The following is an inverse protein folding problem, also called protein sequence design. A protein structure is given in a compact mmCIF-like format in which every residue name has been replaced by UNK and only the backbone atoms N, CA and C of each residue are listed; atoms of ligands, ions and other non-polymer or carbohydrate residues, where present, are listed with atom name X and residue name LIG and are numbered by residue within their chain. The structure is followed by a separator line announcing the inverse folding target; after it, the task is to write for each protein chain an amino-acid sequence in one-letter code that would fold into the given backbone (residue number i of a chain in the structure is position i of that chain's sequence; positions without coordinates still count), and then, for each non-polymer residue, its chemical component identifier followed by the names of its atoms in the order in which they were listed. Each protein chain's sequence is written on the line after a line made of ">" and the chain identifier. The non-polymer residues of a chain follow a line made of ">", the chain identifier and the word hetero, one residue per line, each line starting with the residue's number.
data_IF_783226871074
#
_entry.id   IF_783226871074
#
_cell.length_a   1.000
_cell.length_b   1.000
_cell.length_c   1.000
_cell.angle_alpha   90.00
_cell.angle_beta   90.00
_cell.angle_gamma   90.00
#
_symmetry.space_group_name_H-M   'P 1'
#
loop_
_entity.id
_entity.type
_entity.pdbx_description
1 polymer ?
#
# COMPACT_ATOMS: atom_id res chain seq x y z
N UNK A 1 13.17 -13.49 -28.95
CA UNK A 1 12.60 -11.87 -28.68
C UNK A 1 12.71 -11.66 -27.19
N UNK A 2 14.42 -10.97 -26.75
CA UNK A 2 14.41 -11.38 -25.49
C UNK A 2 13.70 -9.93 -24.71
N UNK A 3 12.89 -10.17 -23.60
CA UNK A 3 12.36 -9.21 -23.20
C UNK A 3 13.61 -8.13 -22.50
N UNK A 4 13.43 -7.45 -22.62
CA UNK A 4 14.41 -5.97 -21.91
C UNK A 4 14.18 -6.25 -20.64
N UNK A 5 13.17 -6.13 -19.73
CA UNK A 5 12.87 -6.74 -18.50
C UNK A 5 13.82 -7.28 -17.77
N UNK A 6 14.69 -7.27 -16.97
CA UNK A 6 15.23 -8.29 -15.90
C UNK A 6 14.26 -9.34 -15.15
N UNK A 7 14.41 -10.45 -15.28
CA UNK A 7 13.43 -11.28 -14.43
C UNK A 7 12.71 -11.19 -13.57
N UNK A 8 13.84 -10.40 -12.84
CA UNK A 8 13.84 -9.97 -10.93
C UNK A 8 13.00 -8.24 -10.63
N UNK A 9 12.96 -7.42 -11.61
CA UNK A 9 12.76 -6.51 -11.06
C UNK A 9 11.38 -5.94 -10.52
N UNK A 10 11.32 -5.74 -9.30
CA UNK A 10 9.88 -5.24 -8.74
C UNK A 10 8.74 -4.54 -9.81
N UNK A 11 7.22 -5.16 -10.15
CA UNK A 11 6.53 -4.38 -10.25
C UNK A 11 6.09 -3.34 -9.69
N UNK A 12 5.47 -2.45 -10.53
CA UNK A 12 4.96 -1.33 -10.11
C UNK A 12 3.58 -1.96 -8.89
N UNK A 13 3.03 -2.92 -9.02
CA UNK A 13 1.91 -2.97 -8.25
C UNK A 13 2.67 -3.93 -6.47
N UNK A 14 3.74 -4.56 -6.88
CA UNK A 14 4.62 -4.83 -5.79
C UNK A 14 4.84 -3.87 -5.08
N UNK A 15 5.48 -2.63 -5.46
CA UNK A 15 6.01 -1.32 -4.79
C UNK A 15 4.56 -1.02 -3.77
N UNK A 16 3.41 -1.08 -4.54
CA UNK A 16 2.24 -0.60 -4.19
C UNK A 16 1.75 -1.06 -2.59
N UNK A 17 1.83 -2.84 -3.15
CA UNK A 17 1.29 -4.06 -2.05
C UNK A 17 2.13 -3.56 -0.76
N UNK A 18 3.44 -3.27 -0.85
CA UNK A 18 4.23 -3.07 0.48
C UNK A 18 3.99 -1.97 1.05
N UNK A 19 3.43 -0.73 0.49
CA UNK A 19 3.25 0.62 0.41
C UNK A 19 1.72 -0.07 1.17
N UNK A 20 1.38 -0.16 0.56
CA UNK A 20 -0.47 -0.47 1.31
C UNK A 20 -0.09 -1.41 3.19
N UNK A 21 0.77 -2.42 2.79
CA UNK A 21 0.94 -3.48 3.93
C UNK A 21 1.75 -2.40 4.99
N UNK A 22 2.75 -1.38 4.49
CA UNK A 22 3.76 -0.74 5.41
C UNK A 22 2.23 0.39 6.32
N UNK A 23 1.50 1.01 5.80
CA UNK A 23 0.37 1.88 6.19
C UNK A 23 -0.31 1.29 6.92
N UNK A 24 -0.95 -0.32 6.53
CA UNK A 24 -2.11 -0.84 7.38
C UNK A 24 -0.99 -1.04 8.84
N UNK A 25 0.46 -1.54 8.89
CA UNK A 25 0.91 -2.03 9.99
C UNK A 25 1.43 -0.90 10.88
N UNK A 26 1.60 -0.08 10.36
CA UNK A 26 1.84 1.28 11.13
C UNK A 26 0.83 2.30 12.01
N UNK A 27 -0.33 2.26 11.55
CA UNK A 27 -1.84 2.22 12.17
C UNK A 27 -2.28 1.22 12.85
N UNK A 28 -2.10 0.02 12.97
CA UNK A 28 -1.92 -1.16 13.89
C UNK A 28 -1.45 -1.06 15.04
N UNK A 29 0.28 -0.39 14.91
CA UNK A 29 1.04 -0.23 15.69
C UNK A 29 1.19 0.72 16.79
N UNK A 30 0.41 2.30 15.71
CA UNK A 30 -0.38 3.09 16.65
C UNK A 30 -1.05 2.70 17.65
N UNK A 31 -2.18 2.09 16.69
CA UNK A 31 -2.97 1.46 17.82
C UNK A 31 -3.34 0.87 18.88
N UNK A 32 -2.02 -0.21 18.74
CA UNK A 32 -1.69 -0.52 20.10
C UNK A 32 -0.55 -0.15 20.95
N UNK A 33 0.48 0.30 20.48
CA UNK A 33 1.38 1.04 21.65
C UNK A 33 0.98 2.54 22.19
N UNK A 34 0.17 3.11 21.33
CA UNK A 34 -0.42 4.15 21.79
C UNK A 34 -1.51 4.21 22.84
N UNK A 35 -2.29 5.48 23.64
CA UNK A 35 -2.91 5.37 24.55
C UNK A 35 -4.51 5.94 23.02
N UNK A 36 -4.05 5.91 21.62
CA UNK A 36 -5.16 5.71 20.33
C UNK A 36 -6.06 4.70 20.26
N UNK A 37 -7.50 4.59 20.48
CA UNK A 37 -8.40 3.69 20.16
C UNK A 37 -7.88 3.05 19.12
N UNK A 38 -7.67 1.87 18.90
CA UNK A 38 -7.45 1.10 17.37
C UNK A 38 -8.23 1.31 16.44
N UNK A 39 -9.42 1.57 16.50
CA UNK A 39 -10.45 1.33 15.47
C UNK A 39 -10.48 2.52 15.03
N UNK A 40 -9.48 3.68 15.03
CA UNK A 40 -9.32 5.33 14.86
C UNK A 40 -7.97 5.25 14.05
N UNK A 41 -7.30 4.37 14.88
CA UNK A 41 -5.25 4.14 14.33
C UNK A 41 -5.92 3.80 13.12
N UNK A 42 -6.12 2.15 13.36
CA UNK A 42 -6.80 1.76 11.87
C UNK A 42 -7.67 1.92 10.96
N UNK A 43 -8.75 3.21 10.94
CA UNK A 43 -9.41 3.67 10.35
C UNK A 43 -8.47 5.10 9.41
N UNK A 44 -7.66 5.56 10.08
CA UNK A 44 -6.75 6.89 9.64
C UNK A 44 -5.97 6.18 8.75
N UNK A 45 -5.02 4.70 8.87
CA UNK A 45 -4.47 3.89 7.99
C UNK A 45 -5.04 3.25 7.12
N UNK A 46 -6.68 2.67 7.11
CA UNK A 46 -6.83 2.61 5.48
C UNK A 46 -7.91 3.18 5.10
N UNK A 47 -7.88 4.54 5.51
CA UNK A 47 -8.03 6.04 4.39
C UNK A 47 -6.59 6.07 4.03
N UNK A 48 -5.76 5.88 4.52
CA UNK A 48 -4.13 5.75 3.51
C UNK A 48 -3.95 5.01 2.71
N UNK A 49 -4.46 3.60 2.99
CA UNK A 49 -3.53 2.82 2.10
C UNK A 49 -4.84 2.49 0.59
N UNK A 50 -6.02 3.10 1.19
CA UNK A 50 -7.41 3.10 0.07
C UNK A 50 -6.89 4.70 -1.18
N UNK A 51 -5.96 5.47 -0.64
CA UNK A 51 -5.53 6.21 -1.53
C UNK A 51 -4.47 5.91 -2.55
N UNK A 52 -3.68 4.90 -1.93
CA UNK A 52 -2.47 4.62 -2.48
C UNK A 52 -3.17 3.37 -3.72
N UNK A 53 -3.88 2.55 -3.57
CA UNK A 53 -5.20 1.68 -4.51
C UNK A 53 -5.68 2.64 -5.27
N UNK A 54 -6.32 3.78 -5.09
CA UNK A 54 -6.63 4.55 -6.08
C UNK A 54 -6.01 5.47 -6.97
N UNK A 55 -4.51 5.57 -6.27
CA UNK A 55 -3.49 5.71 -7.40
C UNK A 55 -3.42 4.75 -8.06
N UNK A 56 -2.79 3.87 -7.63
CA UNK A 56 -2.98 2.64 -8.62
C UNK A 56 -3.62 1.97 -9.23
N UNK A 57 -5.08 2.02 -9.31
CA UNK A 57 -5.76 1.79 -9.88
C UNK A 57 -6.70 2.28 -10.78
N UNK A 58 -7.04 3.69 -10.08
CA UNK A 58 -8.31 4.48 -10.75
C UNK A 58 -7.28 5.67 -11.96
N UNK A 59 -6.07 6.40 -11.00
CA UNK A 59 -5.83 7.64 -11.30
C UNK A 59 -4.50 6.57 -12.71
N UNK A 60 -3.82 5.92 -12.31
CA UNK A 60 -3.01 5.20 -12.92
C UNK A 60 -2.95 3.91 -12.94
N UNK A 61 -3.83 3.27 -13.92
CA UNK A 61 -4.59 1.77 -14.02
C UNK A 61 -3.30 1.44 -14.70
N UNK A 62 -3.49 0.12 -14.52
CA UNK A 62 -2.24 -1.10 -15.21
C UNK A 62 -2.68 -0.82 -17.13
N UNK A 63 -1.36 -0.35 -17.69
CA UNK A 63 -1.82 -0.49 -19.11
C UNK A 63 -1.82 -1.56 -19.81
N UNK A 64 -0.90 -2.70 -19.08
CA UNK A 64 -0.81 -4.22 -19.83
C UNK A 64 -1.65 -5.13 -20.46
#
# INVERSE_FOLDING_TARGET
>A
MTSPIPPAAPTRFDLMLVLIGLSLLTGGLVGVLSAVPVYLASGASSLAASAVVYEGTVRNPPTE
#
